data_IF_069176821180
#
_entry.id   IF_069176821180
#
_cell.length_a   1.000
_cell.length_b   1.000
_cell.length_c   1.000
_cell.angle_alpha   90.00
_cell.angle_beta   90.00
_cell.angle_gamma   90.00
#
_symmetry.space_group_name_H-M   'P 1'
#
loop_
_entity.id
_entity.type
_entity.pdbx_description
1 polymer ?
#
# COMPACT_ATOMS: atom_id res chain seq x y z
N UNK A 1 18.77 17.10 7.27
CA UNK A 1 18.10 15.97 6.62
C UNK A 1 17.71 15.68 8.20
N UNK A 2 15.84 14.60 7.89
CA UNK A 2 15.70 13.76 9.22
C UNK A 2 15.51 12.49 8.62
N UNK A 3 15.41 11.14 9.67
CA UNK A 3 14.82 9.73 9.20
C UNK A 3 13.92 9.97 10.21
N UNK A 4 12.81 9.23 9.79
CA UNK A 4 11.72 9.04 10.72
C UNK A 4 11.54 7.32 10.83
N UNK A 5 11.31 6.68 11.50
CA UNK A 5 11.54 5.41 11.70
C UNK A 5 9.64 4.98 12.00
N UNK A 6 9.08 3.98 11.37
CA UNK A 6 7.77 3.68 11.70
C UNK A 6 7.69 2.49 12.02
N UNK A 7 7.48 2.14 13.12
CA UNK A 7 6.92 -0.06 13.31
C UNK A 7 5.26 -0.22 12.70
N UNK A 8 5.66 -0.86 11.64
CA UNK A 8 4.67 -1.20 11.05
C UNK A 8 4.03 -3.23 11.19
N UNK A 9 3.79 -3.22 12.41
CA UNK A 9 3.47 -4.80 12.72
C UNK A 9 4.76 -5.15 13.81
N UNK A 10 5.37 -5.91 12.89
CA UNK A 10 6.89 -6.40 12.90
C UNK A 10 8.25 -6.01 12.10
N UNK A 11 7.51 -5.16 11.19
CA UNK A 11 8.31 -4.32 9.87
C UNK A 11 8.86 -3.29 10.47
N UNK A 12 9.76 -2.66 9.95
CA UNK A 12 10.23 -1.12 10.06
C UNK A 12 10.19 -0.11 9.22
N UNK A 13 9.70 0.57 8.37
CA UNK A 13 9.97 1.38 7.43
C UNK A 13 10.08 3.14 7.68
N UNK A 14 11.40 2.62 6.95
CA UNK A 14 12.63 4.10 7.11
C UNK A 14 12.21 4.68 6.04
N UNK A 15 11.25 6.40 6.50
CA UNK A 15 11.31 7.56 5.68
C UNK A 15 12.63 8.91 5.67
N UNK A 16 13.73 8.92 4.55
CA UNK A 16 14.22 9.64 4.72
C UNK A 16 14.19 10.82 4.27
N UNK A 17 14.00 11.96 4.38
CA UNK A 17 14.28 13.29 4.35
C UNK A 17 15.35 13.56 3.13
N UNK A 18 14.94 13.26 1.71
CA UNK A 18 16.20 14.35 0.92
C UNK A 18 15.50 15.58 0.36
N UNK A 19 14.52 16.02 0.57
CA UNK A 19 13.95 17.25 0.12
C UNK A 19 13.03 17.10 -0.61
N UNK A 20 12.36 17.69 -1.64
CA UNK A 20 11.34 17.35 -3.10
C UNK A 20 11.85 16.84 -3.76
N UNK A 21 11.15 15.47 -4.36
CA UNK A 21 11.36 14.85 -5.57
C UNK A 21 11.90 15.87 -6.91
N UNK A 22 13.13 15.35 -7.20
CA UNK A 22 12.96 16.69 -8.46
C UNK A 22 11.57 16.42 -10.01
N UNK A 23 11.59 14.91 -9.91
CA UNK A 23 10.46 14.81 -11.28
C UNK A 23 9.15 13.57 -10.60
N UNK A 24 7.59 13.63 -10.56
CA UNK A 24 7.25 12.91 -10.37
C UNK A 24 7.40 11.49 -11.11
N UNK A 25 7.59 10.61 -10.92
CA UNK A 25 7.91 9.42 -11.40
C UNK A 25 7.02 8.57 -11.24
N UNK A 26 6.00 8.28 -12.42
CA UNK A 26 4.66 6.91 -12.25
C UNK A 26 5.31 5.87 -12.29
N UNK A 27 5.45 4.98 -11.33
CA UNK A 27 5.84 3.83 -11.44
C UNK A 27 5.54 2.79 -11.92
N UNK A 28 4.20 3.21 -12.95
CA UNK A 28 4.22 2.47 -13.32
C UNK A 28 4.95 2.21 -15.42
N UNK A 29 5.18 3.30 -15.39
CA UNK A 29 6.10 3.57 -16.20
C UNK A 29 7.82 3.25 -16.30
N UNK A 30 7.63 2.36 -15.00
CA UNK A 30 9.14 2.40 -15.28
C UNK A 30 9.70 0.59 -14.50
N UNK A 31 10.36 0.09 -14.87
CA UNK A 31 10.62 -1.07 -14.15
C UNK A 31 11.09 -0.68 -12.75
N UNK A 32 11.14 -1.45 -11.42
CA UNK A 32 11.26 -1.30 -10.32
C UNK A 32 10.38 -1.45 -8.96
N UNK A 33 10.81 -0.99 -7.86
CA UNK A 33 9.61 -1.38 -6.94
C UNK A 33 8.37 -0.28 -7.23
N UNK A 34 7.50 -1.19 -7.44
CA UNK A 34 6.19 -0.31 -7.69
C UNK A 34 5.49 0.24 -6.70
N UNK A 35 5.41 -0.53 -5.50
CA UNK A 35 4.38 -0.34 -4.65
C UNK A 35 4.85 -0.43 -3.01
N UNK A 36 4.45 -0.28 -1.98
CA UNK A 36 4.24 -1.37 -0.56
C UNK A 36 3.02 -1.63 -0.42
N UNK A 37 2.52 -2.71 -0.09
CA UNK A 37 1.64 -3.17 0.72
C UNK A 37 1.36 -3.04 2.43
N UNK A 38 0.44 -2.68 3.09
CA UNK A 38 0.16 -2.53 4.16
C UNK A 38 -1.22 -3.12 4.88
N UNK A 39 -0.79 -4.02 5.40
CA UNK A 39 -2.40 -5.13 6.10
C UNK A 39 -2.71 -4.20 7.45
N UNK A 40 -4.60 -3.98 6.66
CA UNK A 40 -5.53 -3.99 8.05
C UNK A 40 -6.32 -5.02 8.34
N UNK A 41 -6.45 -5.07 9.60
CA UNK A 41 -7.49 -6.15 9.99
C UNK A 41 -9.35 -5.40 9.87
N UNK A 42 -9.47 -4.06 10.11
CA UNK A 42 -10.70 -3.72 9.64
C UNK A 42 -10.50 -2.39 8.38
N UNK A 43 -11.03 -3.29 7.14
CA UNK A 43 -10.68 -2.72 5.58
C UNK A 43 -11.70 -1.45 6.10
N UNK A 44 -12.96 -1.43 6.31
CA UNK A 44 -13.89 -0.41 6.01
C UNK A 44 -13.38 0.96 7.21
N UNK A 45 -13.13 0.51 8.09
CA UNK A 45 -12.71 1.06 9.34
C UNK A 45 -11.59 2.21 9.09
N UNK A 46 -10.68 1.52 8.39
CA UNK A 46 -9.53 1.72 7.85
C UNK A 46 -9.47 2.77 6.74
N UNK A 47 -10.23 2.59 5.88
CA UNK A 47 -10.98 3.47 4.45
C UNK A 47 -10.99 4.38 5.16
N UNK A 48 -12.68 4.48 5.84
CA UNK A 48 -13.15 5.84 6.48
C UNK A 48 -12.39 6.66 6.75
N UNK A 49 -11.34 6.03 8.09
CA UNK A 49 -10.29 6.89 8.65
C UNK A 49 -9.58 7.43 7.54
N UNK A 50 -9.16 6.98 7.05
CA UNK A 50 -7.68 7.88 5.65
C UNK A 50 -8.44 8.43 4.74
N UNK A 51 -9.66 8.38 4.56
CA UNK A 51 -10.72 9.81 3.26
C UNK A 51 -10.77 11.17 4.84
N UNK A 52 -10.83 10.53 5.75
CA UNK A 52 -11.19 11.81 6.95
C UNK A 52 -9.91 12.26 7.44
N UNK A 53 -8.76 11.63 7.12
CA UNK A 53 -7.33 12.37 7.06
C UNK A 53 -7.07 13.29 5.82
N UNK A 54 -7.93 12.76 4.62
CA UNK A 54 -7.39 13.55 3.44
C UNK A 54 -6.47 12.86 2.52
N UNK A 55 -6.25 11.82 2.95
CA UNK A 55 -5.26 10.52 1.81
C UNK A 55 -6.07 10.61 0.56
N UNK A 56 -5.04 10.75 -0.25
CA UNK A 56 -5.02 10.46 -1.47
C UNK A 56 -5.55 9.49 -2.23
N UNK A 57 -6.86 9.07 -2.50
CA UNK A 57 -7.37 7.51 -3.20
C UNK A 57 -6.53 7.81 -4.63
N UNK A 58 -6.15 6.43 -4.80
CA UNK A 58 -6.16 6.09 -6.58
C UNK A 58 -6.89 5.56 -7.05
N UNK A 59 -8.42 5.16 -6.36
CA UNK A 59 -9.28 4.31 -7.29
C UNK A 59 -10.33 4.05 -5.92
N UNK A 60 -11.22 3.58 -5.92
CA UNK A 60 -12.31 3.17 -5.35
C UNK A 60 -11.94 1.89 -5.05
N UNK A 61 -12.16 1.51 -3.44
CA UNK A 61 -11.79 -0.17 -2.59
C UNK A 61 -12.56 -1.20 -3.77
N UNK A 62 -11.95 -2.14 -3.95
CA UNK A 62 -12.10 -3.07 -5.05
C UNK A 62 -11.93 -4.82 -4.16
N UNK A 63 -12.38 -5.76 -4.83
CA UNK A 63 -11.95 -7.42 -4.43
C UNK A 63 -11.63 -8.10 -5.92
N UNK A 64 -10.58 -8.22 -5.39
CA UNK A 64 -9.70 -9.03 -7.15
C UNK A 64 -10.22 -10.42 -6.75
N UNK A 65 -10.21 -10.88 -5.78
CA UNK A 65 -10.54 -12.27 -5.51
C UNK A 65 -11.25 -12.24 -3.75
N UNK A 66 -12.20 -12.95 -4.06
CA UNK A 66 -13.23 -13.67 -2.65
C UNK A 66 -12.01 -13.40 -1.59
N UNK A 67 -12.65 -12.67 -0.57
CA UNK A 67 -11.62 -12.44 0.91
C UNK A 67 -10.13 -11.59 0.66
N UNK A 68 -10.44 -10.86 -0.54
CA UNK A 68 -9.53 -9.62 -0.64
C UNK A 68 -10.09 -8.65 -1.17
N UNK A 69 -9.75 -7.73 0.45
CA UNK A 69 -10.18 -6.38 -0.30
C UNK A 69 -8.94 -5.36 0.02
N UNK A 70 -8.72 -4.65 -1.24
CA UNK A 70 -8.15 -3.62 -1.72
C UNK A 70 -8.02 -2.33 -2.21
N UNK A 71 -7.22 -1.76 -1.86
CA UNK A 71 -7.30 -0.02 -2.39
C UNK A 71 -5.79 0.50 -2.75
N UNK A 72 -5.93 1.97 -3.33
CA UNK A 72 -4.39 1.68 -3.59
C UNK A 72 -4.69 3.55 -3.26
N UNK A 73 -3.42 3.88 -2.83
CA UNK A 73 -3.31 5.67 -2.28
C UNK A 73 -2.01 6.14 -2.72
N UNK A 74 -1.91 6.92 -3.20
CA UNK A 74 -0.70 7.97 -3.41
C UNK A 74 -0.55 8.93 -1.82
N UNK A 75 1.19 8.56 -1.55
CA UNK A 75 1.31 9.60 -0.23
C UNK A 75 1.52 10.62 -1.11
N UNK A 76 2.26 11.90 -0.29
CA UNK A 76 2.48 12.83 -0.88
C UNK A 76 3.80 13.45 -1.74
N UNK A 77 4.78 12.37 -1.77
CA UNK A 77 5.74 12.24 -2.45
C UNK A 77 5.53 11.21 -4.16
N UNK A 78 4.35 11.09 -3.89
CA UNK A 78 4.25 10.75 -5.46
C UNK A 78 4.12 8.66 -5.04
N UNK A 79 5.09 8.01 -4.20
CA UNK A 79 4.89 6.88 -3.71
C UNK A 79 3.01 5.74 -3.84
N UNK A 80 3.48 4.83 -4.44
CA UNK A 80 2.13 4.28 -3.80
C UNK A 80 2.41 3.42 -2.61
N UNK A 81 0.90 3.29 -2.37
CA UNK A 81 0.51 2.38 -0.96
C UNK A 81 -0.44 1.54 -1.44
N UNK A 82 -0.03 0.03 -1.35
CA UNK A 82 -2.00 -0.27 -1.03
C UNK A 82 -2.05 -1.05 0.36
N UNK A 83 -3.32 -0.52 0.44
CA UNK A 83 -4.20 -1.01 1.38
C UNK A 83 -4.56 -2.01 1.39
N UNK A 84 -4.47 -3.02 2.34
CA UNK A 84 -5.53 -4.48 2.13
C UNK A 84 -5.44 -5.29 3.53
N UNK A 85 -7.32 -5.55 3.21
CA UNK A 85 -7.39 -6.83 4.22
C UNK A 85 -7.34 -7.83 3.37
N UNK A 86 -7.05 -9.17 3.98
CA UNK A 86 -6.43 -10.12 3.46
C UNK A 86 -7.27 -11.37 4.09
N UNK A 87 -7.77 -12.41 3.82
CA UNK A 87 -8.32 -13.50 4.34
C UNK A 87 -7.16 -14.34 4.60
N UNK A 88 -7.01 -14.97 5.89
CA UNK A 88 -5.41 -15.52 6.14
C UNK A 88 -4.93 -16.54 5.07
N UNK A 89 -6.52 -17.46 5.02
CA UNK A 89 -6.47 -18.59 4.03
C UNK A 89 -5.87 -18.79 2.85
N UNK A 90 -6.58 -17.51 2.04
CA UNK A 90 -6.06 -17.19 0.38
C UNK A 90 -5.03 -16.37 0.54
N UNK A 91 -4.49 -15.74 1.09
CA UNK A 91 -3.85 -15.43 1.41
C UNK A 91 -2.26 -16.39 1.04
N UNK A 92 -2.21 -17.70 2.41
CA UNK A 92 -1.77 -18.19 2.36
C UNK A 92 -1.29 -19.03 1.30
N UNK A 93 -2.58 -19.30 0.49
CA UNK A 93 -2.17 -19.89 -0.92
C UNK A 93 -1.54 -19.63 -1.88
N UNK A 94 -1.74 -18.07 -1.92
CA UNK A 94 -1.36 -17.34 -2.62
C UNK A 94 0.18 -17.21 -2.64
N UNK A 95 0.59 -17.10 -1.18
CA UNK A 95 2.30 -17.18 -1.27
C UNK A 95 2.59 -18.73 -1.61
N UNK A 96 2.06 -19.39 -1.69
CA UNK A 96 2.76 -20.71 -1.44
C UNK A 96 2.72 -21.10 -2.96
N UNK A 97 1.80 -20.58 -4.12
CA UNK A 97 1.80 -20.05 -5.59
C UNK A 97 3.01 -19.75 -5.84
N UNK A 98 3.20 -18.98 -5.21
CA UNK A 98 4.66 -17.29 -5.60
C UNK A 98 4.39 -16.59 -6.51
N UNK A 99 3.77 -16.68 -7.82
CA UNK A 99 2.97 -16.07 -8.56
C UNK A 99 1.26 -16.94 -8.89
N UNK A 100 0.58 -15.20 -9.56
CA UNK A 100 -0.49 -15.18 -9.83
C UNK A 100 -0.50 -14.64 -10.79
N UNK A 101 -1.22 -15.14 -11.74
CA UNK A 101 -1.83 -13.98 -12.96
C UNK A 101 -2.91 -13.41 -12.33
N UNK A 102 -2.87 -12.44 -12.99
CA UNK A 102 -3.97 -10.58 -12.56
C UNK A 102 -4.59 -9.98 -13.53
#
# INVERSE_FOLDING_TARGET
RKIAFLLIGESMLELMGFGAAKEPVDAREHYGFHHIGIKTEDFEKTVRDLKAKGAEFLGEPFEPTPGIHLVFLRDPNGAVIELAQRDPKVFQAALQKGTVDW
#
